data_IF_058266057444
#
_entry.id   IF_058266057444
#
_cell.length_a   1.000
_cell.length_b   1.000
_cell.length_c   1.000
_cell.angle_alpha   90.00
_cell.angle_beta   90.00
_cell.angle_gamma   90.00
#
_symmetry.space_group_name_H-M   'P 1'
#
loop_
_entity.id
_entity.type
_entity.pdbx_description
1 polymer ?
#
# COMPACT_ATOMS: atom_id res chain seq x y z
N UNK A 1 -3.03 -5.73 -6.36
CA UNK A 1 -3.44 -4.36 -7.03
C UNK A 1 -4.85 -4.48 -6.86
N UNK A 2 -5.36 -3.45 -6.02
CA UNK A 2 -6.70 -2.79 -5.88
C UNK A 2 -6.39 -1.69 -4.93
N UNK A 3 -7.08 -0.36 -5.49
CA UNK A 3 -6.47 1.16 -4.97
C UNK A 3 -5.50 1.41 -5.25
N UNK A 4 -4.70 2.00 -6.25
CA UNK A 4 -4.31 3.02 -6.78
C UNK A 4 -5.94 4.19 -7.07
N UNK A 5 -5.65 4.98 -6.39
CA UNK A 5 -6.77 6.51 -6.63
C UNK A 5 -6.78 6.72 -8.20
N UNK A 6 -7.15 5.92 -9.32
CA UNK A 6 -7.64 5.37 -10.40
C UNK A 6 -8.66 6.38 -11.01
N UNK A 7 -8.74 6.85 -11.89
CA UNK A 7 -10.22 7.51 -12.42
C UNK A 7 -10.70 6.17 -12.71
N UNK A 8 -12.13 6.58 -13.28
CA UNK A 8 -13.02 5.75 -13.85
C UNK A 8 -12.91 5.28 -15.17
N UNK A 9 -12.00 6.63 -15.85
CA UNK A 9 -10.96 5.88 -17.38
C UNK A 9 -10.30 5.24 -16.91
N UNK A 10 -9.52 5.03 -16.11
CA UNK A 10 -8.02 4.69 -16.20
C UNK A 10 -8.61 3.28 -15.03
N UNK A 11 -9.27 2.84 -14.94
CA UNK A 11 -9.98 1.71 -14.41
C UNK A 11 -10.49 0.74 -15.25
N UNK A 12 -11.00 1.47 -16.43
CA UNK A 12 -11.71 0.51 -17.21
C UNK A 12 -10.74 0.42 -18.43
N UNK A 13 -9.43 1.13 -18.65
CA UNK A 13 -8.59 0.88 -19.29
C UNK A 13 -7.93 -0.60 -18.63
N UNK A 14 -8.10 -0.71 -17.56
CA UNK A 14 -7.39 -1.83 -16.62
C UNK A 14 -7.96 -2.88 -17.14
N UNK A 15 -9.68 -2.52 -16.83
CA UNK A 15 -9.98 -4.16 -16.82
C UNK A 15 -10.18 -4.40 -18.45
N UNK A 16 -9.88 -3.18 -19.46
CA UNK A 16 -9.90 -3.76 -21.27
C UNK A 16 -8.58 -4.60 -21.60
N UNK A 17 -7.22 -3.81 -20.66
CA UNK A 17 -5.90 -4.33 -21.12
C UNK A 17 -5.94 -5.71 -19.97
N UNK A 18 -6.38 -5.65 -18.86
CA UNK A 18 -6.22 -7.59 -18.12
C UNK A 18 -7.04 -8.23 -19.07
N UNK A 19 -8.02 -8.14 -19.56
CA UNK A 19 -8.93 -9.12 -20.46
C UNK A 19 -8.47 -9.63 -21.58
N UNK A 20 -7.57 -8.70 -22.50
CA UNK A 20 -7.10 -8.76 -23.60
C UNK A 20 -6.08 -9.38 -23.49
N UNK A 21 -4.93 -9.47 -22.41
CA UNK A 21 -4.01 -10.00 -22.39
C UNK A 21 -4.18 -11.01 -21.39
N UNK A 22 -5.15 -11.44 -20.29
CA UNK A 22 -5.62 -13.01 -20.07
C UNK A 22 -5.43 -13.97 -21.44
N UNK A 23 -6.37 -13.25 -22.69
CA UNK A 23 -6.65 -14.13 -23.59
C UNK A 23 -5.85 -14.02 -24.54
N UNK A 24 -4.93 -13.14 -24.34
CA UNK A 24 -3.02 -13.55 -25.10
C UNK A 24 -2.37 -14.46 -24.87
N UNK A 25 -2.38 -13.99 -23.49
CA UNK A 25 -1.35 -14.89 -22.90
C UNK A 25 -1.56 -16.50 -22.55
N UNK A 26 -2.64 -16.68 -21.96
CA UNK A 26 -3.36 -18.14 -21.30
C UNK A 26 -3.27 -18.37 -20.01
N UNK A 27 -2.66 -16.61 -19.40
CA UNK A 27 -2.00 -16.67 -18.08
C UNK A 27 -3.16 -17.45 -16.77
N UNK A 28 -3.05 -18.22 -16.22
CA UNK A 28 -4.19 -18.80 -14.96
C UNK A 28 -4.83 -17.80 -14.30
N UNK A 29 -6.18 -17.51 -13.98
CA UNK A 29 -6.73 -16.67 -12.61
C UNK A 29 -5.93 -16.69 -11.14
N UNK A 30 -5.76 -17.89 -11.23
CA UNK A 30 -4.96 -18.10 -9.87
C UNK A 30 -3.74 -17.80 -9.75
N UNK A 31 -2.55 -17.74 -10.55
CA UNK A 31 -1.37 -17.20 -11.18
C UNK A 31 -1.30 -15.51 -10.49
N UNK A 32 -2.68 -14.69 -11.28
CA UNK A 32 -2.79 -13.68 -11.63
C UNK A 32 -3.14 -12.97 -9.83
N UNK A 33 -3.72 -13.80 -9.26
CA UNK A 33 -4.68 -13.53 -8.22
C UNK A 33 -3.36 -13.47 -7.22
N UNK A 34 -2.24 -14.77 -6.90
CA UNK A 34 -1.10 -14.47 -6.78
C UNK A 34 -0.33 -13.64 -6.50
N UNK A 35 0.07 -13.22 -7.91
CA UNK A 35 0.67 -11.81 -8.52
C UNK A 35 -0.06 -10.36 -7.81
N UNK A 36 -0.67 -10.81 -7.56
CA UNK A 36 -1.82 -9.26 -6.82
C UNK A 36 -1.35 -9.38 -5.42
N UNK A 37 -0.95 -10.25 -4.85
CA UNK A 37 -1.08 -10.57 -3.12
C UNK A 37 0.58 -10.06 -3.27
N UNK A 38 1.80 -9.73 -4.23
CA UNK A 38 2.85 -9.62 -3.95
C UNK A 38 3.68 -10.83 -4.71
N UNK A 39 2.88 -12.11 -4.73
CA UNK A 39 3.83 -13.64 -5.10
C UNK A 39 3.43 -13.74 -6.50
N UNK A 40 5.36 -12.96 -7.12
CA UNK A 40 5.67 -13.08 -8.44
C UNK A 40 6.19 -14.50 -8.78
N UNK A 41 5.52 -15.48 -8.85
CA UNK A 41 6.29 -16.85 -9.36
C UNK A 41 6.93 -16.70 -10.86
N UNK A 42 7.75 -17.27 -11.27
CA UNK A 42 8.59 -17.50 -12.22
C UNK A 42 7.66 -18.02 -13.52
N UNK A 43 6.87 -17.52 -13.66
CA UNK A 43 5.52 -18.25 -14.24
C UNK A 43 5.46 -17.27 -15.90
N UNK A 44 5.39 -18.03 -17.19
CA UNK A 44 5.62 -18.05 -18.30
C UNK A 44 4.35 -17.31 -18.86
N UNK A 45 3.62 -17.61 -18.32
CA UNK A 45 2.17 -17.16 -18.50
C UNK A 45 2.31 -15.53 -18.06
N UNK A 46 2.60 -15.58 -16.87
CA UNK A 46 3.07 -14.46 -15.75
C UNK A 46 3.25 -13.24 -16.63
N UNK A 47 4.53 -13.48 -16.94
CA UNK A 47 5.89 -13.25 -17.43
C UNK A 47 5.44 -12.29 -19.04
N UNK A 48 4.76 -13.45 -19.99
CA UNK A 48 3.82 -12.82 -21.08
C UNK A 48 2.42 -11.94 -20.75
N UNK A 49 2.09 -12.17 -19.70
CA UNK A 49 1.09 -11.10 -19.03
C UNK A 49 1.84 -9.96 -18.99
N UNK A 50 2.25 -9.99 -17.96
CA UNK A 50 3.13 -8.66 -17.78
C UNK A 50 3.37 -7.67 -18.90
N UNK A 51 4.36 -8.54 -19.78
CA UNK A 51 4.60 -7.48 -20.88
C UNK A 51 3.80 -7.07 -21.87
N UNK A 52 2.33 -7.85 -21.99
CA UNK A 52 1.36 -7.65 -22.82
C UNK A 52 0.96 -6.20 -22.08
N UNK A 53 0.41 -6.22 -20.74
CA UNK A 53 -0.11 -5.13 -19.95
C UNK A 53 1.00 -3.96 -20.10
N UNK A 54 2.12 -4.18 -19.72
CA UNK A 54 2.90 -2.68 -20.00
C UNK A 54 2.77 -2.33 -21.17
N UNK A 55 2.87 -2.78 -22.33
CA UNK A 55 2.87 -2.56 -23.89
C UNK A 55 1.63 -1.99 -23.94
N UNK A 56 0.61 -2.27 -23.76
CA UNK A 56 -0.49 -1.49 -24.05
C UNK A 56 -0.72 -0.33 -23.25
N UNK A 57 -0.61 -0.47 -22.09
CA UNK A 57 -0.64 0.41 -21.63
C UNK A 57 1.20 1.63 -21.55
N UNK A 58 1.54 1.51 -22.29
CA UNK A 58 2.68 2.23 -22.98
C UNK A 58 3.82 2.57 -21.25
N UNK A 59 3.87 1.57 -20.80
CA UNK A 59 4.78 1.56 -19.94
C UNK A 59 6.18 0.99 -20.26
N UNK A 60 5.93 -0.04 -20.93
CA UNK A 60 7.11 -0.69 -22.06
C UNK A 60 7.26 -0.54 -23.44
N UNK A 61 8.14 -0.15 -23.97
CA UNK A 61 7.69 -0.22 -25.59
C UNK A 61 8.02 -1.61 -25.71
N UNK A 62 7.83 -2.06 -27.41
CA UNK A 62 8.03 -3.33 -27.98
C UNK A 62 9.02 -4.27 -27.91
N UNK A 63 9.84 -3.17 -27.37
CA UNK A 63 11.51 -3.87 -27.49
C UNK A 63 11.19 -4.57 -25.47
N UNK A 64 10.68 -4.49 -25.03
CA UNK A 64 10.73 -4.31 -23.27
C UNK A 64 11.55 -3.19 -22.95
N UNK A 65 11.69 -2.12 -23.18
CA UNK A 65 12.14 -0.67 -22.80
C UNK A 65 11.25 0.06 -21.82
N UNK A 66 11.42 0.19 -20.71
CA UNK A 66 10.99 0.66 -19.51
C UNK A 66 10.74 2.47 -20.57
N UNK A 67 9.48 2.79 -20.08
CA UNK A 67 9.39 4.33 -20.41
C UNK A 67 9.06 4.76 -19.09
N UNK A 68 10.12 5.85 -18.78
CA UNK A 68 10.11 6.42 -17.35
C UNK A 68 8.83 7.42 -17.02
N UNK A 69 8.84 8.56 -18.08
CA UNK A 69 7.71 9.46 -18.31
C UNK A 69 6.22 8.34 -18.05
N UNK A 70 6.19 7.66 -18.71
CA UNK A 70 4.65 6.77 -18.98
C UNK A 70 4.59 5.96 -17.45
N UNK A 71 5.48 5.36 -16.90
CA UNK A 71 6.04 4.28 -15.61
C UNK A 71 5.35 5.33 -14.42
N UNK A 72 5.71 6.71 -14.52
CA UNK A 72 5.70 7.58 -13.46
C UNK A 72 4.12 8.15 -13.43
N UNK A 73 3.91 8.81 -14.63
CA UNK A 73 2.73 9.20 -14.70
C UNK A 73 1.67 8.23 -14.43
N UNK A 74 1.55 6.56 -14.36
CA UNK A 74 0.53 5.73 -14.10
C UNK A 74 0.28 5.66 -12.49
N UNK A 75 1.63 5.76 -12.01
CA UNK A 75 1.71 5.92 -10.56
C UNK A 75 0.70 6.13 -9.79
N UNK A 76 -0.15 5.42 -8.48
CA UNK A 76 -0.88 6.18 -7.48
C UNK A 76 -0.01 8.01 -7.48
N UNK A 77 -1.34 8.72 -7.28
CA UNK A 77 -1.44 9.87 -6.74
C UNK A 77 -0.62 10.16 -5.27
N UNK A 78 -0.61 9.08 -4.22
CA UNK A 78 -0.40 8.78 -3.21
C UNK A 78 1.23 8.55 -3.18
N UNK A 79 2.06 7.63 -3.91
CA UNK A 79 3.37 7.45 -4.27
C UNK A 79 4.02 9.23 -4.66
N UNK A 80 5.05 9.00 -4.09
CA UNK A 80 6.03 9.82 -4.24
C UNK A 80 7.04 9.13 -5.06
N UNK A 81 6.57 10.14 -6.32
CA UNK A 81 7.49 9.90 -7.58
C UNK A 81 8.44 10.17 -7.52
N UNK A 82 9.40 10.76 -6.68
CA UNK A 82 10.88 11.36 -6.61
C UNK A 82 11.13 9.77 -6.29
N UNK A 83 10.76 9.27 -5.26
CA UNK A 83 11.32 7.97 -4.52
C UNK A 83 11.44 7.02 -5.60
N UNK A 84 9.92 7.02 -6.31
CA UNK A 84 9.96 5.79 -7.60
C UNK A 84 10.58 6.04 -7.90
N UNK A 85 10.82 7.00 -9.20
CA UNK A 85 11.64 7.40 -9.99
C UNK A 85 13.05 7.28 -9.73
N UNK A 86 13.93 7.28 -8.78
CA UNK A 86 14.97 6.95 -8.14
C UNK A 86 14.80 5.19 -8.30
N UNK A 87 13.75 4.29 -7.75
CA UNK A 87 13.93 2.96 -8.04
C UNK A 87 13.34 2.25 -9.13
N UNK A 88 12.92 3.37 -10.00
CA UNK A 88 12.81 2.93 -11.15
C UNK A 88 14.16 3.02 -12.13
N UNK A 89 14.68 4.11 -11.60
CA UNK A 89 16.13 4.51 -12.55
C UNK A 89 17.43 3.13 -12.60
N UNK A 90 17.04 2.73 -11.21
CA UNK A 90 18.23 1.60 -11.13
C UNK A 90 17.45 0.44 -11.36
N UNK A 91 15.97 0.00 -12.13
CA UNK A 91 15.44 -1.15 -12.43
C UNK A 91 15.53 -1.35 -14.02
N UNK A 92 15.36 0.11 -14.89
CA UNK A 92 15.41 -0.06 -15.96
C UNK A 92 16.39 -0.52 -16.83
N UNK A 93 17.51 -1.06 -16.79
CA UNK A 93 18.41 -1.77 -16.96
C UNK A 93 18.39 -3.09 -16.65
N UNK A 94 17.60 -4.19 -15.94
CA UNK A 94 17.24 -5.25 -15.80
C UNK A 94 16.78 -5.70 -17.09
N UNK A 95 17.33 -7.12 -17.62
CA UNK A 95 16.83 -7.78 -18.78
C UNK A 95 17.11 -9.58 -18.41
N UNK A 96 15.69 -9.83 -18.97
CA UNK A 96 15.69 -10.99 -19.36
C UNK A 96 16.24 -11.83 -20.50
N UNK A 97 15.47 -13.09 -20.35
CA UNK A 97 15.57 -14.02 -21.86
C UNK A 97 15.25 -14.00 -23.10
N UNK A 98 14.18 -13.10 -23.00
CA UNK A 98 13.50 -12.41 -24.03
C UNK A 98 12.50 -10.96 -23.65
N UNK A 99 11.77 -10.67 -24.19
CA UNK A 99 11.05 -9.13 -24.54
C UNK A 99 10.09 -9.45 -23.00
N UNK A 100 9.82 -10.74 -22.50
CA UNK A 100 8.38 -10.88 -21.67
C UNK A 100 9.22 -10.88 -20.33
N UNK A 101 10.20 -11.53 -20.27
CA UNK A 101 11.22 -11.88 -19.17
C UNK A 101 11.62 -10.76 -19.05
N UNK A 102 12.28 -9.96 -19.79
CA UNK A 102 13.01 -8.45 -19.30
C UNK A 102 12.23 -7.36 -18.51
N UNK A 103 10.78 -7.47 -19.11
CA UNK A 103 9.64 -7.07 -18.41
C UNK A 103 9.11 -7.56 -17.37
N UNK A 104 9.49 -8.77 -17.09
CA UNK A 104 9.19 -9.16 -15.50
C UNK A 104 10.16 -8.90 -14.81
N UNK A 105 11.29 -9.07 -15.08
CA UNK A 105 12.55 -8.41 -14.00
C UNK A 105 12.70 -7.26 -13.81
N UNK A 106 12.32 -6.22 -14.85
CA UNK A 106 12.06 -4.76 -14.05
C UNK A 106 10.83 -4.45 -13.74
N UNK A 107 9.65 -5.10 -13.35
CA UNK A 107 8.34 -5.18 -12.32
C UNK A 107 9.27 -6.21 -11.05
N UNK A 108 9.90 -7.03 -11.48
CA UNK A 108 9.72 -7.69 -10.40
C UNK A 108 11.06 -6.86 -9.23
N UNK A 109 12.08 -5.51 -10.24
CA UNK A 109 13.04 -4.83 -9.53
C UNK A 109 12.68 -4.42 -8.77
N UNK A 110 11.52 -3.28 -9.03
CA UNK A 110 10.34 -2.64 -9.14
C UNK A 110 9.99 -3.01 -7.51
N UNK A 111 9.00 -4.21 -7.62
CA UNK A 111 8.21 -4.53 -6.85
C UNK A 111 8.92 -4.77 -5.56
N UNK A 112 9.89 -5.26 -5.46
CA UNK A 112 11.11 -5.54 -4.61
C UNK A 112 11.35 -4.26 -4.16
N UNK A 113 11.82 -3.13 -4.86
CA UNK A 113 12.65 -2.19 -4.27
C UNK A 113 11.25 -0.88 -3.20
N UNK A 114 10.31 -1.28 -3.65
CA UNK A 114 9.16 -0.34 -3.23
C UNK A 114 8.41 -1.31 -2.21
N UNK A 115 8.14 -0.72 -0.94
CA UNK A 115 7.60 -1.35 -0.23
C UNK A 115 5.61 -0.94 -0.75
N UNK A 116 5.48 -2.15 -1.36
CA UNK A 116 3.97 -2.17 -2.03
C UNK A 116 2.96 -2.50 -0.49
N UNK A 117 2.49 -1.41 0.25
CA UNK A 117 1.54 -1.53 1.34
C UNK A 117 0.45 -2.29 0.17
N UNK A 118 0.02 -3.58 0.99
CA UNK A 118 -1.50 -4.13 0.54
C UNK A 118 -2.31 -3.98 1.44
N UNK A 119 -3.41 -3.06 1.04
CA UNK A 119 -4.57 -2.48 1.89
C UNK A 119 -5.43 -3.51 1.83
N UNK A 120 -5.80 -3.32 3.39
CA UNK A 120 -6.59 -4.37 3.78
C UNK A 120 -8.17 -3.24 3.80
N UNK A 121 -9.12 -4.08 3.39
CA UNK A 121 -10.57 -3.39 3.94
C UNK A 121 -10.85 -3.69 4.97
N UNK A 122 -11.27 -2.80 5.97
CA UNK A 122 -12.30 -3.06 7.13
C UNK A 122 -13.34 -3.15 7.10
N UNK A 123 -13.70 -4.32 8.01
CA UNK A 123 -15.10 -4.27 7.92
C UNK A 123 -15.90 -3.65 8.81
N UNK A 124 -16.83 -2.86 8.59
CA UNK A 124 -17.85 -2.24 9.38
C UNK A 124 -18.68 -2.98 10.28
N UNK A 125 -18.90 -4.02 9.97
CA UNK A 125 -19.67 -4.89 10.72
C UNK A 125 -18.46 -5.45 12.23
N UNK A 126 -17.52 -5.52 12.02
CA UNK A 126 -16.59 -5.82 13.08
C UNK A 126 -15.59 -4.48 13.88
N UNK A 127 -16.35 -3.49 13.46
CA UNK A 127 -16.01 -1.84 14.30
C UNK A 127 -16.98 -0.92 14.46
N UNK A 128 -18.30 -1.86 15.12
CA UNK A 128 -19.69 -1.25 15.41
C UNK A 128 -19.41 0.32 16.05
N UNK A 129 -18.55 0.51 17.14
CA UNK A 129 -18.27 1.61 17.56
C UNK A 129 -17.07 2.37 17.03
N UNK A 130 -16.71 2.24 16.38
CA UNK A 130 -15.14 2.92 15.27
C UNK A 130 -16.12 4.57 14.89
N UNK A 131 -16.65 4.22 14.61
CA UNK A 131 -17.73 5.86 14.24
C UNK A 131 -17.88 6.79 15.43
N UNK A 132 -18.35 5.64 15.87
CA UNK A 132 -18.89 6.84 17.38
C UNK A 132 -17.77 7.59 18.09
N UNK A 133 -16.62 6.63 18.34
CA UNK A 133 -15.06 6.61 18.64
C UNK A 133 -14.49 8.27 17.90
N UNK A 134 -14.43 7.45 16.44
CA UNK A 134 -14.39 8.81 15.92
C UNK A 134 -14.70 9.95 16.27
N UNK A 135 -15.96 10.35 16.00
CA UNK A 135 -16.98 11.71 16.55
C UNK A 135 -16.68 12.16 17.74
N UNK A 136 -16.37 11.67 18.74
CA UNK A 136 -15.60 11.60 20.45
C UNK A 136 -14.55 12.42 20.05
N UNK A 137 -13.81 11.65 19.22
CA UNK A 137 -12.15 12.44 19.57
C UNK A 137 -12.32 13.45 18.66
N UNK A 138 -13.13 13.50 17.60
CA UNK A 138 -13.31 14.65 16.60
C UNK A 138 -13.65 16.27 17.26
N UNK A 139 -14.73 15.48 18.61
CA UNK A 139 -15.30 16.87 19.41
C UNK A 139 -14.12 16.74 20.88
N UNK A 140 -13.80 15.85 20.74
CA UNK A 140 -12.55 16.16 22.54
C UNK A 140 -11.29 17.16 21.70
N UNK A 141 -10.84 16.91 20.24
CA UNK A 141 -9.47 17.62 19.92
C UNK A 141 -9.59 18.90 19.52
N UNK A 142 -10.46 18.57 18.33
CA UNK A 142 -11.42 20.26 17.44
C UNK A 142 -10.61 19.78 16.20
N UNK A 143 -10.11 18.76 15.92
CA UNK A 143 -9.38 18.57 14.77
C UNK A 143 -10.58 18.81 13.56
N UNK A 144 -10.18 19.34 12.34
CA UNK A 144 -11.35 19.76 11.18
C UNK A 144 -11.36 18.55 10.48
N UNK A 145 -12.36 18.08 9.66
CA UNK A 145 -12.47 16.70 9.04
C UNK A 145 -12.01 16.79 7.82
N UNK A 146 -10.94 17.85 7.23
CA UNK A 146 -9.97 17.58 6.04
C UNK A 146 -8.81 16.96 6.72
N UNK A 147 -8.38 17.27 7.97
CA UNK A 147 -7.33 16.88 8.42
C UNK A 147 -7.69 15.47 8.95
N UNK A 148 -9.07 14.77 9.83
CA UNK A 148 -9.49 13.70 9.42
C UNK A 148 -9.31 12.77 7.79
N UNK A 149 -9.74 13.39 7.44
CA UNK A 149 -9.90 12.83 6.07
C UNK A 149 -8.57 12.07 5.67
N UNK A 150 -7.41 13.27 6.02
CA UNK A 150 -6.07 13.02 5.44
C UNK A 150 -5.60 11.59 6.36
N UNK A 151 -5.61 11.96 7.67
CA UNK A 151 -5.40 10.34 8.55
C UNK A 151 -5.99 9.53 8.00
N UNK A 152 -7.36 9.30 7.58
CA UNK A 152 -7.86 7.94 6.45
C UNK A 152 -7.05 7.56 5.72
N UNK A 153 -6.44 8.68 4.63
CA UNK A 153 -5.81 8.12 3.35
C UNK A 153 -4.32 8.27 4.15
N UNK A 154 -3.93 8.15 5.46
CA UNK A 154 -2.62 8.13 6.03
C UNK A 154 -1.46 9.11 5.50
N UNK A 155 -2.03 10.06 5.59
CA UNK A 155 -1.43 11.41 5.15
C UNK A 155 -1.88 12.10 6.59
N UNK A 156 -0.42 12.16 7.37
CA UNK A 156 -0.80 13.07 8.63
C UNK A 156 0.59 14.07 8.36
N UNK A 157 -0.31 15.32 9.09
CA UNK A 157 0.98 16.69 9.65
C UNK A 157 1.52 16.55 11.02
N UNK A 158 2.82 16.95 10.95
CA UNK A 158 3.36 17.04 12.67
C UNK A 158 2.44 18.05 12.68
N UNK A 159 1.22 18.08 13.66
CA UNK A 159 0.94 19.36 14.67
C UNK A 159 0.62 19.02 15.48
N UNK A 160 0.34 19.66 16.63
CA UNK A 160 -0.56 18.89 18.23
C UNK A 160 -1.92 18.28 17.97
N UNK A 161 -2.47 18.97 16.95
CA UNK A 161 -3.85 18.35 17.35
C UNK A 161 -4.18 16.96 16.29
N UNK A 162 -2.63 16.59 15.45
CA UNK A 162 -3.57 15.52 14.89
C UNK A 162 -2.66 14.29 15.72
N UNK A 163 -1.65 14.79 16.68
CA UNK A 163 -1.39 14.05 17.52
C UNK A 163 -1.99 13.49 18.90
N UNK A 164 -2.93 14.20 19.08
CA UNK A 164 -4.03 14.50 20.12
C UNK A 164 -5.05 13.47 19.88
N UNK A 165 -5.37 13.47 18.60
CA UNK A 165 -6.29 12.85 17.48
C UNK A 165 -6.13 11.27 17.56
N UNK A 166 -4.97 11.03 17.05
CA UNK A 166 -3.92 10.02 16.98
C UNK A 166 -4.47 9.28 18.30
N UNK A 167 -3.58 9.84 19.06
CA UNK A 167 -3.77 9.31 20.68
C UNK A 167 -5.67 8.81 21.10
N UNK A 168 -5.99 9.62 21.10
CA UNK A 168 -7.47 9.43 21.26
C UNK A 168 -8.14 8.23 20.53
N UNK A 169 -8.17 8.66 19.25
CA UNK A 169 -8.69 7.40 18.12
C UNK A 169 -7.75 5.87 18.89
N UNK A 170 -6.75 5.64 19.01
CA UNK A 170 -5.79 4.64 18.90
C UNK A 170 -5.95 4.02 20.79
N UNK A 171 -6.06 4.84 21.41
CA UNK A 171 -6.31 4.32 22.66
C UNK A 171 -7.80 4.08 23.21
N UNK A 172 -9.03 4.89 22.38
CA UNK A 172 -10.60 4.45 22.74
C UNK A 172 -11.11 3.23 21.67
N UNK A 173 -10.31 3.13 20.58
CA UNK A 173 -10.41 1.93 19.62
C UNK A 173 -9.76 0.71 20.75
N UNK A 174 -8.61 1.03 21.50
CA UNK A 174 -7.98 -0.09 22.50
C UNK A 174 -7.04 -0.60 21.32
N UNK A 175 -6.28 -0.13 20.15
CA UNK A 175 -4.79 -0.46 19.39
C UNK A 175 -4.24 0.74 19.62
N UNK A 176 -3.74 1.09 20.89
CA UNK A 176 -3.26 2.00 21.45
C UNK A 176 -3.00 2.02 23.27
N UNK A 177 -1.86 1.84 23.67
CA UNK A 177 -1.85 1.80 25.12
C UNK A 177 -1.43 3.17 25.53
N UNK A 178 -1.50 3.60 26.84
CA UNK A 178 -1.46 5.26 27.18
C UNK A 178 -0.38 5.65 27.05
N UNK A 179 1.02 4.77 26.78
CA UNK A 179 2.33 5.04 26.62
C UNK A 179 2.17 5.40 24.76
N UNK A 180 1.39 5.23 24.05
CA UNK A 180 1.42 5.34 22.62
C UNK A 180 1.75 4.42 21.88
N UNK A 181 1.85 3.20 22.16
CA UNK A 181 2.42 1.95 21.32
C UNK A 181 1.30 1.52 21.09
N UNK A 182 1.17 0.49 19.52
CA UNK A 182 0.64 -0.34 19.35
C UNK A 182 0.23 -1.55 19.78
N UNK A 183 -1.01 -2.08 20.46
CA UNK A 183 -1.62 -3.39 21.20
C UNK A 183 -1.50 -4.23 19.83
N UNK A 184 -0.16 -5.03 19.74
CA UNK A 184 0.10 -6.11 19.31
C UNK A 184 -1.00 -6.95 18.64
N UNK A 185 -1.72 -7.69 19.83
CA UNK A 185 -2.50 -9.04 19.49
C UNK A 185 -4.06 -8.23 18.71
N UNK A 186 -4.57 -6.79 19.40
CA UNK A 186 -5.85 -6.14 18.23
C UNK A 186 -5.25 -5.92 17.36
N UNK A 187 -4.12 -5.63 16.96
CA UNK A 187 -3.64 -5.36 15.59
C UNK A 187 -3.41 -6.69 14.77
N UNK A 188 -3.35 -7.71 14.86
CA UNK A 188 -3.22 -8.99 14.21
C UNK A 188 -4.44 -9.56 14.35
N UNK A 189 -5.52 -9.19 15.47
CA UNK A 189 -6.60 -10.05 14.85
C UNK A 189 -7.20 -9.11 14.01
N UNK A 190 -7.18 -7.76 13.11
CA UNK A 190 -7.46 -7.17 11.94
C UNK A 190 -7.09 -8.02 10.53
N UNK A 191 -5.78 -8.35 11.11
CA UNK A 191 -4.83 -9.22 9.79
C UNK A 191 -5.51 -10.36 9.84
N UNK A 192 -6.03 -11.23 10.32
CA UNK A 192 -6.34 -12.30 10.41
C UNK A 192 -5.07 -13.45 10.09
N UNK A 193 -5.89 -14.26 9.19
CA UNK A 193 -4.61 -15.16 8.35
C UNK A 193 -3.94 -14.44 6.84
N UNK A 194 -3.97 -13.56 7.00
CA UNK A 194 -3.55 -12.57 5.85
C UNK A 194 -1.78 -13.24 5.70
N UNK A 195 -1.19 -13.52 4.21
CA UNK A 195 0.15 -14.41 4.04
C UNK A 195 1.30 -13.46 4.57
N UNK A 196 1.11 -11.80 4.86
CA UNK A 196 2.23 -11.23 5.35
C UNK A 196 1.81 -10.72 6.91
N UNK A 197 1.17 -11.64 7.33
CA UNK A 197 0.85 -11.54 9.28
C UNK A 197 2.29 -11.39 9.81
N UNK A 198 3.48 -12.22 9.33
CA UNK A 198 4.15 -12.38 10.35
C UNK A 198 5.33 -10.72 10.08
N UNK A 199 5.24 -10.56 9.04
CA UNK A 199 5.85 -9.47 8.53
C UNK A 199 5.46 -8.12 9.11
N UNK A 200 4.09 -7.92 9.44
CA UNK A 200 3.22 -7.01 9.96
C UNK A 200 3.26 -7.18 11.19
N UNK A 201 3.59 -8.69 12.33
CA UNK A 201 3.49 -8.45 13.67
C UNK A 201 5.33 -7.72 14.33
N UNK A 202 6.01 -8.32 12.99
CA UNK A 202 7.64 -7.66 13.42
C UNK A 202 7.44 -5.80 13.08
N UNK A 203 6.83 -5.34 11.85
CA UNK A 203 6.57 -4.31 11.54
C UNK A 203 6.16 -3.49 13.31
N UNK A 204 4.87 -4.10 13.67
CA UNK A 204 4.40 -3.46 14.77
C UNK A 204 5.56 -3.45 16.42
N UNK A 205 6.00 -4.75 16.21
CA UNK A 205 7.23 -4.73 17.36
C UNK A 205 8.47 -3.88 16.89
N UNK A 206 8.98 -3.96 15.71
CA UNK A 206 10.38 -2.52 15.15
C UNK A 206 9.42 -0.84 15.94
N UNK A 207 8.27 -0.78 15.48
CA UNK A 207 8.01 0.85 15.81
C UNK A 207 6.96 0.78 17.44
N UNK A 208 7.04 0.29 17.64
CA UNK A 208 6.46 0.00 19.28
C UNK A 208 8.12 0.30 20.31
N UNK A 209 9.25 0.09 19.50
CA UNK A 209 10.52 0.84 19.90
C UNK A 209 10.23 2.29 20.11
N UNK A 210 9.26 3.34 18.99
CA UNK A 210 9.82 4.76 18.65
C UNK A 210 9.52 4.84 20.70
N UNK A 211 9.96 6.25 20.42
CA UNK A 211 9.40 7.12 21.68
C UNK A 211 9.61 8.82 21.24
N UNK A 212 8.98 9.43 22.23
CA UNK A 212 8.55 10.78 21.67
C UNK A 212 9.39 11.51 23.02
N UNK A 213 8.46 12.96 23.18
CA UNK A 213 8.68 13.24 24.12
C UNK A 213 7.72 13.89 25.18
N UNK A 214 6.54 12.85 25.03
CA UNK A 214 5.27 12.68 25.38
C UNK A 214 4.35 11.15 25.15
N UNK A 215 3.23 11.10 25.59
CA UNK A 215 2.64 9.74 24.71
C UNK A 215 1.90 10.09 23.36
N UNK A 216 1.59 11.32 22.99
CA UNK A 216 1.06 12.03 22.02
C UNK A 216 2.11 11.87 20.37
N UNK A 217 3.49 12.55 21.43
CA UNK A 217 4.40 12.07 20.11
C UNK A 217 5.02 11.11 20.00
N UNK A 218 5.23 10.07 21.33
CA UNK A 218 5.54 8.72 20.83
C UNK A 218 4.46 8.10 20.17
N UNK A 219 2.82 8.31 19.72
CA UNK A 219 1.42 7.63 18.75
C UNK A 219 1.94 8.05 17.61
N UNK A 220 2.24 9.17 17.33
CA UNK A 220 2.58 10.05 16.36
C UNK A 220 3.80 8.94 15.70
N UNK A 221 4.91 9.13 16.01
CA UNK A 221 5.89 7.94 15.89
C UNK A 221 6.11 6.93 15.33
N UNK A 222 5.28 6.10 16.45
CA UNK A 222 4.71 4.77 15.91
C UNK A 222 4.16 4.88 14.87
N UNK A 223 3.23 5.89 14.75
CA UNK A 223 2.31 5.47 13.44
C UNK A 223 2.73 5.84 12.49
N UNK A 224 3.46 6.55 12.61
CA UNK A 224 4.42 7.36 11.23
C UNK A 224 5.53 6.00 11.10
N UNK A 225 5.84 5.12 11.75
CA UNK A 225 7.09 4.29 11.78
C UNK A 225 5.82 3.18 10.29
N UNK A 226 5.00 2.78 11.39
CA UNK A 226 4.03 1.93 10.92
C UNK A 226 3.59 2.13 9.35
N UNK A 227 3.29 3.31 9.03
CA UNK A 227 2.80 4.01 7.64
C UNK A 227 4.02 3.76 7.24
N UNK A 228 5.18 4.25 7.52
CA UNK A 228 6.38 3.89 6.52
C UNK A 228 6.83 2.26 6.22
N UNK A 229 6.94 1.12 7.25
CA UNK A 229 7.38 0.06 7.74
C UNK A 229 6.13 -1.24 6.91
N UNK A 230 5.05 -1.22 7.78
CA UNK A 230 3.91 -1.64 7.05
C UNK A 230 3.78 -2.81 5.76
N UNK A 231 4.03 -3.74 5.82
CA UNK A 231 3.60 -4.53 4.38
C UNK A 231 2.35 -4.69 4.23
N UNK A 232 1.43 -3.90 5.16
CA UNK A 232 -0.28 -4.00 5.33
C UNK A 232 -0.72 -2.85 6.12
N UNK A 233 -1.74 -1.74 5.35
CA UNK A 233 -2.53 -0.66 5.44
C UNK A 233 -3.64 -0.95 5.74
N UNK A 234 -4.35 -0.01 6.30
CA UNK A 234 -5.85 -0.23 6.32
C UNK A 234 -6.87 0.48 5.41
N UNK A 235 -7.54 1.13 4.99
CA UNK A 235 -8.58 1.15 4.49
C UNK A 235 -10.06 1.22 4.46
N UNK A 236 -10.65 1.84 4.82
CA UNK A 236 -12.70 1.78 4.95
C UNK A 236 -13.08 1.42 3.53
#
# INVERSE_FOLDING_TARGET
MQNAHLTSAQKEKVKQYTAECIRETGVKLEVLAEAKKGNLNDDEGLKRFIFCFFQKSGIVTADAKLNMEVALSKLPKDIDKVAAGKVLSECKNKNGKNHADTAFQIFKCYHKATKQHVYVKLDPAKFPDLYNIFMDCTAKTGIDLDNVQRIINWNFKNDEVVKKYLYCLTKNSGYGDDKGHFVKEKMLQIVGNHPRRSDFANTIDECNKEMGSDNYDTIYRTVICFRNKSPILFKT
#
